data_IF_525219762253
#
_entry.id   IF_525219762253
#
_cell.length_a   1.000
_cell.length_b   1.000
_cell.length_c   1.000
_cell.angle_alpha   90.00
_cell.angle_beta   90.00
_cell.angle_gamma   90.00
#
_symmetry.space_group_name_H-M   'P 1'
#
loop_
_entity.id
_entity.type
_entity.pdbx_description
1 polymer ?
#
# COMPACT_ATOMS: atom_id res chain seq x y z
N UNK A 1 -5.88 10.86 -4.74
CA UNK A 1 -5.33 9.85 -6.12
C UNK A 1 -4.97 8.65 -5.16
N UNK A 2 -5.62 7.63 -5.59
CA UNK A 2 -5.29 6.41 -4.94
C UNK A 2 -3.69 5.65 -5.44
N UNK A 3 -3.73 6.06 -6.61
CA UNK A 3 -2.59 5.88 -6.79
C UNK A 3 -1.23 6.25 -6.26
N UNK A 4 -1.19 7.73 -6.19
CA UNK A 4 -0.10 8.57 -5.13
C UNK A 4 -0.11 8.08 -4.27
N UNK A 5 -1.19 7.73 -3.51
CA UNK A 5 -1.54 7.30 -1.90
C UNK A 5 -0.68 5.85 -2.13
N UNK A 6 -0.94 5.11 -2.95
CA UNK A 6 -0.60 3.59 -2.63
C UNK A 6 1.13 3.66 -3.58
N UNK A 7 1.47 4.58 -4.29
CA UNK A 7 2.99 4.74 -4.23
C UNK A 7 4.08 5.47 -3.60
N UNK A 8 3.52 6.14 -2.80
CA UNK A 8 3.76 6.79 -1.24
C UNK A 8 4.18 6.19 -0.09
N UNK A 9 3.39 5.22 -0.22
CA UNK A 9 3.05 4.57 0.75
C UNK A 9 4.04 3.06 0.45
N UNK A 10 4.41 2.53 -0.73
CA UNK A 10 5.38 1.47 -0.85
C UNK A 10 7.05 2.15 -0.90
N UNK A 11 6.61 3.71 -0.61
CA UNK A 11 8.42 4.46 -1.15
C UNK A 11 8.81 4.58 0.43
N UNK A 12 7.80 4.81 1.70
CA UNK A 12 7.94 4.85 2.71
C UNK A 12 8.26 3.83 3.49
N UNK A 13 7.58 2.23 2.56
CA UNK A 13 7.95 0.65 3.50
C UNK A 13 9.37 0.64 3.25
N UNK A 14 9.74 1.28 1.56
CA UNK A 14 10.81 0.58 1.23
C UNK A 14 12.25 1.71 2.35
N UNK A 15 11.98 2.33 2.34
CA UNK A 15 13.12 3.50 3.51
C UNK A 15 12.78 2.98 4.71
N UNK A 16 11.76 1.88 5.21
CA UNK A 16 11.53 1.57 6.92
C UNK A 16 10.54 2.86 7.17
N UNK A 17 10.14 3.55 7.07
CA UNK A 17 9.75 4.56 7.57
C UNK A 17 8.22 3.78 8.08
N UNK A 18 7.44 2.69 7.52
CA UNK A 18 6.39 2.45 7.18
C UNK A 18 6.27 0.86 7.51
N UNK A 19 6.08 -0.19 8.04
CA UNK A 19 6.46 -1.46 8.37
C UNK A 19 5.78 -2.51 7.18
N UNK A 20 6.20 -2.90 6.69
CA UNK A 20 5.90 -4.10 5.79
C UNK A 20 4.66 -4.69 5.85
N UNK A 21 4.22 -5.00 4.79
CA UNK A 21 2.64 -5.79 4.70
C UNK A 21 1.87 -5.56 3.57
N UNK A 22 0.89 -6.07 3.89
CA UNK A 22 -0.35 -6.01 3.05
C UNK A 22 -0.80 -4.28 2.13
N UNK A 23 -0.64 -4.52 0.99
CA UNK A 23 -0.81 -2.94 0.59
C UNK A 23 -2.13 -3.24 -0.90
N UNK A 24 -3.05 -3.36 -0.80
CA UNK A 24 -4.05 -3.66 -1.99
C UNK A 24 -4.43 -2.00 -2.34
N UNK A 25 -4.50 -1.58 -3.72
CA UNK A 25 -5.08 -0.55 -4.83
C UNK A 25 -6.31 -0.75 -5.42
N UNK A 26 -7.21 -0.05 -4.71
CA UNK A 26 -8.63 0.38 -5.36
C UNK A 26 -8.74 1.29 -6.14
N UNK A 27 -8.26 1.31 -7.53
CA UNK A 27 -8.55 2.93 -8.13
C UNK A 27 -10.20 3.27 -9.00
N UNK A 28 -11.04 1.93 -8.67
CA UNK A 28 -12.17 2.48 -9.12
C UNK A 28 -12.99 2.62 -8.28
N UNK A 29 -12.58 2.68 -6.68
CA UNK A 29 -13.06 2.97 -5.58
C UNK A 29 -12.78 3.88 -4.65
N UNK A 30 -11.50 4.42 -5.41
CA UNK A 30 -10.96 6.06 -4.89
C UNK A 30 -9.83 5.58 -3.67
N UNK A 31 -9.81 4.33 -3.23
CA UNK A 31 -8.76 4.20 -1.89
C UNK A 31 -7.75 3.13 -2.11
N UNK A 32 -7.50 3.02 -1.03
CA UNK A 32 -5.94 2.26 -0.98
C UNK A 32 -5.98 1.30 0.77
N UNK A 33 -6.15 0.26 0.34
CA UNK A 33 -5.95 -0.48 1.66
C UNK A 33 -4.45 -1.16 2.33
N UNK A 34 -4.45 -0.74 3.85
CA UNK A 34 -2.58 -0.98 4.17
C UNK A 34 -3.17 -1.62 5.54
N UNK A 35 -2.60 -2.68 5.74
CA UNK A 35 -2.06 -3.18 6.99
C UNK A 35 -1.15 -3.93 7.08
N UNK A 36 -0.77 -4.29 8.43
CA UNK A 36 0.85 -4.75 9.40
C UNK A 36 0.93 -6.16 9.24
N UNK A 37 0.54 -7.03 8.26
CA UNK A 37 0.53 -8.40 8.39
C UNK A 37 1.44 -9.04 8.79
N UNK A 38 2.86 -8.49 8.54
CA UNK A 38 3.86 -9.16 8.94
C UNK A 38 4.86 -9.53 7.60
N UNK A 39 4.24 -10.04 6.46
CA UNK A 39 4.79 -10.47 5.46
C UNK A 39 4.25 -9.34 3.93
N UNK A 40 5.31 -9.20 3.21
CA UNK A 40 4.34 -8.41 1.93
C UNK A 40 3.91 -9.37 0.57
N UNK A 41 2.36 -8.30 0.82
CA UNK A 41 1.03 -8.92 -0.17
C UNK A 41 0.77 -7.27 -0.66
N UNK A 42 0.66 -7.43 -2.20
CA UNK A 42 0.51 -6.73 -2.83
C UNK A 42 -1.30 -7.34 -4.11
N UNK A 43 -1.86 -6.81 -3.80
CA UNK A 43 -2.94 -6.95 -5.12
C UNK A 43 -3.59 -5.71 -5.34
N UNK A 44 -4.27 -6.10 -6.33
CA UNK A 44 -5.02 -4.71 -7.34
C UNK A 44 -6.43 -4.96 -7.76
N UNK A 45 -7.08 -4.23 -7.39
CA UNK A 45 -8.79 -4.27 -7.86
C UNK A 45 -9.55 -3.36 -7.78
#
# INVERSE_FOLDING_TARGET
>A
DPIGVYATIELLIEKGDMLQGGLGLYPNKGFVHYDIRGEKTRWRK
#
